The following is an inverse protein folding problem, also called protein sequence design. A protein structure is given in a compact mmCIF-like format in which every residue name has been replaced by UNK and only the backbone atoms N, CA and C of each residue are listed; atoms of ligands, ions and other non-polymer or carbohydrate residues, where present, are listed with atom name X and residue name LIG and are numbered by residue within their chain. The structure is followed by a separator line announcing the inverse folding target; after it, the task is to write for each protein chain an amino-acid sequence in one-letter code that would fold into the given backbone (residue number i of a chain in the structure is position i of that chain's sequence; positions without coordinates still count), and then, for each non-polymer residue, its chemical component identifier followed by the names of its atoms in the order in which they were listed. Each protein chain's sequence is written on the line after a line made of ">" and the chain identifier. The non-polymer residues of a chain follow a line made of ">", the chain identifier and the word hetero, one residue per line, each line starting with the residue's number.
data_IF_632763287508
#
_entry.id   IF_632763287508
#
_cell.length_a   1.000
_cell.length_b   1.000
_cell.length_c   1.000
_cell.angle_alpha   90.00
_cell.angle_beta   90.00
_cell.angle_gamma   90.00
#
_symmetry.space_group_name_H-M   'P 1'
#
loop_
_entity.id
_entity.type
_entity.pdbx_description
1 polymer ?
#
# COMPACT_ATOMS: atom_id res chain seq x y z
N UNK A 1 34.69 -41.39 -4.80
CA UNK A 1 33.64 -40.66 -3.88
C UNK A 1 33.01 -39.46 -4.43
N UNK A 2 31.66 -39.40 -4.93
CA UNK A 2 30.94 -38.92 -5.69
C UNK A 2 30.51 -37.49 -5.40
N UNK A 3 30.33 -36.61 -5.68
CA UNK A 3 30.26 -35.22 -5.05
C UNK A 3 29.17 -35.02 -4.43
N UNK A 4 27.82 -35.72 -4.55
CA UNK A 4 26.58 -35.65 -3.91
C UNK A 4 27.21 -36.11 -2.44
N UNK A 5 27.88 -37.40 -2.35
CA UNK A 5 28.52 -37.68 -0.82
C UNK A 5 29.36 -36.74 -0.29
N UNK A 6 30.25 -36.13 -1.23
CA UNK A 6 31.21 -34.52 -0.10
C UNK A 6 30.14 -33.64 0.08
N UNK A 7 29.04 -33.42 -0.39
CA UNK A 7 27.78 -32.58 0.09
C UNK A 7 27.64 -33.55 1.06
N UNK A 8 27.18 -34.05 1.23
CA UNK A 8 26.20 -34.57 2.19
C UNK A 8 27.09 -34.97 3.66
N UNK A 9 27.87 -34.84 2.79
CA UNK A 9 29.42 -34.79 4.25
C UNK A 9 29.52 -33.66 4.97
N UNK A 10 29.66 -32.95 4.56
CA UNK A 10 29.80 -31.28 4.48
C UNK A 10 28.74 -30.48 5.21
N UNK A 11 27.61 -30.70 4.73
CA UNK A 11 26.22 -30.86 6.17
C UNK A 11 26.01 -31.36 6.93
N UNK A 12 26.12 -32.42 6.98
CA UNK A 12 26.41 -33.46 8.78
C UNK A 12 27.22 -32.58 9.58
N UNK A 13 28.36 -32.25 9.24
CA UNK A 13 29.59 -31.39 10.05
C UNK A 13 29.45 -30.33 10.02
N UNK A 14 28.44 -29.30 9.51
CA UNK A 14 28.12 -28.27 9.47
C UNK A 14 26.60 -27.58 8.55
N UNK A 15 25.57 -27.43 9.64
CA UNK A 15 24.29 -27.28 9.30
C UNK A 15 24.00 -25.95 8.14
N UNK A 16 24.89 -25.00 8.41
CA UNK A 16 25.29 -23.83 8.08
C UNK A 16 26.11 -23.45 6.85
N UNK A 17 26.95 -24.59 6.44
CA UNK A 17 27.85 -24.36 5.43
C UNK A 17 27.10 -24.22 4.12
N UNK A 18 25.65 -24.09 3.76
CA UNK A 18 25.14 -23.97 2.86
C UNK A 18 24.84 -22.10 2.90
N UNK A 19 25.17 -21.61 3.99
CA UNK A 19 24.92 -20.32 3.96
C UNK A 19 26.11 -19.53 3.84
N UNK A 20 27.23 -19.85 4.13
CA UNK A 20 28.37 -19.29 4.23
C UNK A 20 29.18 -18.42 3.37
N UNK A 21 28.84 -19.43 1.99
CA UNK A 21 29.65 -19.80 0.58
C UNK A 21 28.75 -18.86 -0.62
N UNK A 22 27.46 -19.06 -0.51
CA UNK A 22 26.58 -18.24 -1.81
C UNK A 22 26.45 -16.60 -1.68
N UNK A 23 27.16 -16.34 -2.92
CA UNK A 23 26.74 -14.58 -2.72
C UNK A 23 25.82 -14.42 -3.66
N UNK A 24 24.50 -15.61 -4.29
CA UNK A 24 23.54 -15.55 -4.98
C UNK A 24 22.08 -14.93 -4.01
N UNK A 25 22.83 -15.44 -2.58
CA UNK A 25 21.89 -15.28 -1.82
C UNK A 25 21.54 -13.93 -0.23
N UNK A 26 22.97 -13.10 -0.63
CA UNK A 26 23.19 -11.89 0.14
C UNK A 26 22.46 -10.77 -1.03
N UNK A 27 22.52 -11.52 -2.69
CA UNK A 27 21.51 -10.19 -3.17
C UNK A 27 19.87 -10.71 -3.45
N UNK A 28 19.09 -11.45 -3.07
CA UNK A 28 17.96 -11.42 -2.42
C UNK A 28 17.74 -10.66 -1.69
N UNK A 29 17.02 -9.41 -1.50
CA UNK A 29 16.64 -8.76 -0.40
C UNK A 29 15.75 -9.56 0.79
N UNK A 30 16.05 -9.18 1.43
CA UNK A 30 15.43 -10.69 2.69
C UNK A 30 14.08 -10.78 2.63
N UNK A 31 13.40 -11.89 2.55
CA UNK A 31 12.50 -11.71 2.73
C UNK A 31 11.60 -11.47 3.69
N UNK A 32 12.08 -11.74 4.73
CA UNK A 32 11.60 -10.80 6.18
C UNK A 32 11.68 -9.81 6.42
N UNK A 33 13.14 -9.00 5.56
CA UNK A 33 13.27 -7.55 5.94
C UNK A 33 11.97 -7.00 4.63
N UNK A 34 11.78 -7.62 3.58
CA UNK A 34 11.08 -7.06 2.57
C UNK A 34 9.35 -7.10 3.33
N UNK A 35 9.34 -7.87 4.11
CA UNK A 35 7.68 -8.39 4.11
C UNK A 35 7.48 -7.57 5.69
N UNK A 36 8.76 -7.23 6.26
CA UNK A 36 8.74 -6.13 7.32
C UNK A 36 8.20 -4.62 7.12
N UNK A 37 9.38 -4.72 5.88
CA UNK A 37 9.42 -3.33 5.35
C UNK A 37 7.92 -3.03 4.05
N UNK A 38 7.34 -4.29 3.72
CA UNK A 38 6.25 -4.17 2.95
C UNK A 38 5.40 -3.33 3.42
N UNK A 39 4.57 -2.95 2.81
CA UNK A 39 3.55 -1.27 2.83
C UNK A 39 2.12 -2.04 3.90
N UNK A 40 2.63 -3.53 3.78
CA UNK A 40 1.38 -4.30 4.34
C UNK A 40 0.85 -4.79 6.05
N UNK A 41 2.34 -4.13 6.25
CA UNK A 41 2.76 -4.30 8.00
C UNK A 41 1.64 -3.96 8.65
N UNK A 42 1.05 -3.90 9.63
CA UNK A 42 -0.16 -3.62 10.73
C UNK A 42 0.23 -2.25 11.30
N UNK A 43 1.50 -1.23 10.98
CA UNK A 43 0.96 0.12 10.96
C UNK A 43 -0.22 0.95 11.29
N UNK A 44 -0.85 0.67 12.11
CA UNK A 44 -2.30 1.73 12.52
C UNK A 44 -1.87 2.83 11.76
N UNK A 45 -2.68 3.32 10.69
CA UNK A 45 -2.92 4.78 10.17
C UNK A 45 -3.63 5.17 11.32
N UNK A 46 -2.57 6.52 11.52
CA UNK A 46 -2.81 8.16 12.69
C UNK A 46 -4.77 8.07 12.15
N UNK A 47 -4.77 8.21 13.32
CA UNK A 47 -6.44 8.16 13.40
C UNK A 47 -7.09 9.28 12.60
N UNK A 48 -6.57 10.65 12.30
CA UNK A 48 -6.42 11.64 11.66
C UNK A 48 -6.84 11.51 9.90
N UNK A 49 -5.95 10.77 9.36
CA UNK A 49 -5.78 10.10 8.23
C UNK A 49 -6.31 8.99 7.89
N UNK A 50 -6.84 8.13 8.56
CA UNK A 50 -8.47 6.96 8.48
C UNK A 50 -9.40 8.00 8.41
N UNK A 51 -9.73 8.94 8.99
CA UNK A 51 -10.54 10.00 9.13
C UNK A 51 -11.02 10.64 7.53
N UNK A 52 -9.95 11.00 7.44
CA UNK A 52 -10.07 11.85 5.89
C UNK A 52 -10.03 10.40 4.92
N UNK A 53 -9.49 9.72 5.22
CA UNK A 53 -9.72 8.37 3.80
C UNK A 53 -11.53 7.93 3.83
N UNK A 54 -11.85 8.00 4.93
CA UNK A 54 -13.16 7.97 4.92
C UNK A 54 -14.07 8.34 4.66
N UNK A 55 -13.90 9.68 5.12
CA UNK A 55 -14.58 11.44 4.19
C UNK A 55 -14.41 10.73 2.68
N UNK A 56 -13.41 10.84 2.85
CA UNK A 56 -13.15 10.67 0.87
C UNK A 56 -14.02 9.73 0.21
N UNK A 57 -14.23 8.59 0.54
CA UNK A 57 -15.06 7.37 0.23
C UNK A 57 -16.83 7.89 0.58
N UNK A 58 -16.87 8.67 1.28
CA UNK A 58 -18.56 8.67 1.76
C UNK A 58 -18.96 10.12 0.42
N UNK A 59 -17.58 11.05 0.42
CA UNK A 59 -18.05 11.98 -0.14
C UNK A 59 -18.41 11.86 -2.12
N UNK A 60 -17.02 10.74 -2.26
CA UNK A 60 -17.66 9.87 -3.98
C UNK A 60 -18.79 9.17 -3.71
N UNK A 61 -19.26 8.18 -2.81
CA UNK A 61 -20.45 7.75 -3.23
C UNK A 61 -21.86 8.94 -3.19
N UNK A 62 -21.73 9.86 -2.69
CA UNK A 62 -22.82 10.80 -2.47
C UNK A 62 -22.78 11.72 -3.96
N UNK A 63 -21.71 11.67 -4.26
CA UNK A 63 -21.80 12.12 -5.53
C UNK A 63 -22.46 11.20 -6.61
N UNK A 64 -21.74 9.95 -6.66
CA UNK A 64 -22.79 9.06 -6.95
C UNK A 64 -24.27 8.98 -7.02
N UNK A 65 -24.53 8.50 -5.71
CA UNK A 65 -25.50 9.12 -5.63
C UNK A 65 -26.45 10.24 -6.07
N UNK A 66 -25.95 11.62 -5.88
CA UNK A 66 -26.52 12.44 -6.97
C UNK A 66 -26.60 12.30 -8.21
N UNK A 67 -25.93 11.87 -8.64
CA UNK A 67 -25.79 11.69 -10.03
C UNK A 67 -26.49 10.37 -10.81
N UNK A 68 -26.52 9.73 -10.14
CA UNK A 68 -27.89 8.13 -10.82
C UNK A 68 -29.01 8.85 -10.34
N UNK A 69 -29.47 9.53 -9.07
CA UNK A 69 -30.78 10.51 -9.01
C UNK A 69 -31.19 11.39 -9.89
N UNK A 70 -29.87 11.88 -10.40
CA UNK A 70 -30.33 13.23 -11.58
C UNK A 70 -29.93 12.99 -12.91
N UNK A 71 -29.64 11.49 -13.10
CA UNK A 71 -29.58 10.76 -14.21
C UNK A 71 -30.84 11.45 -15.35
N UNK A 72 -30.71 11.94 -16.99
CA UNK A 72 -32.16 12.25 -17.80
C UNK A 72 -32.47 13.87 -17.10
N UNK A 73 -32.00 14.21 -16.13
CA UNK A 73 -32.40 16.10 -15.80
C UNK A 73 -31.20 17.14 -16.59
N UNK A 74 -32.19 17.82 -17.28
CA UNK A 74 -31.19 18.51 -18.03
C UNK A 74 -30.87 19.92 -16.95
N UNK A 75 -32.24 19.93 -16.56
CA UNK A 75 -31.66 21.95 -15.77
C UNK A 75 -31.98 21.16 -13.94
N UNK A 76 -30.45 20.53 -13.70
CA UNK A 76 -30.25 20.24 -12.10
C UNK A 76 -29.53 21.14 -11.27
N UNK A 77 -29.37 21.81 -10.69
CA UNK A 77 -28.86 22.67 -9.60
C UNK A 77 -27.83 21.76 -8.69
N UNK A 78 -27.96 20.22 -8.84
CA UNK A 78 -26.83 19.76 -8.08
C UNK A 78 -25.48 19.79 -8.82
N UNK A 79 -25.26 20.28 -10.13
CA UNK A 79 -24.00 20.43 -10.28
C UNK A 79 -23.35 21.55 -9.25
N UNK A 80 -23.29 22.08 -8.64
CA UNK A 80 -22.84 23.30 -7.56
C UNK A 80 -22.92 22.49 -6.91
N UNK A 81 -23.62 21.45 -5.98
CA UNK A 81 -23.04 20.45 -4.99
C UNK A 81 -22.39 19.25 -5.13
N UNK A 82 -22.53 18.89 -6.40
CA UNK A 82 -21.13 18.13 -6.75
C UNK A 82 -19.75 18.78 -6.94
N UNK A 83 -19.80 20.31 -7.21
CA UNK A 83 -18.41 20.68 -7.08
C UNK A 83 -17.97 20.79 -6.39
N UNK A 84 -18.91 21.44 -4.89
CA UNK A 84 -18.37 21.52 -3.73
C UNK A 84 -17.81 20.39 -2.64
N UNK A 85 -18.34 19.22 -3.81
CA UNK A 85 -18.02 17.90 -2.77
C UNK A 85 -16.48 17.42 -3.43
N UNK A 86 -16.76 17.57 -5.00
CA UNK A 86 -14.89 17.26 -5.33
C UNK A 86 -13.87 18.22 -5.20
N UNK A 87 -14.17 19.72 -4.88
CA UNK A 87 -13.44 20.49 -4.26
C UNK A 87 -12.69 19.98 -2.81
N UNK A 88 -13.69 19.43 -2.22
CA UNK A 88 -13.04 19.03 -0.99
C UNK A 88 -12.77 17.46 -0.88
N UNK A 89 -12.92 16.49 -1.71
CA UNK A 89 -12.07 15.81 -2.43
C UNK A 89 -10.43 16.10 -2.58
N UNK A 90 -10.54 17.02 -3.17
CA UNK A 90 -9.05 17.51 -3.74
C UNK A 90 -8.02 17.82 -2.81
N UNK A 91 -9.17 18.77 -1.97
CA UNK A 91 -8.54 19.32 -0.67
C UNK A 91 -7.62 18.01 -0.03
N UNK A 92 -8.16 17.18 0.71
CA UNK A 92 -8.37 15.46 1.33
C UNK A 92 -6.90 15.10 0.61
N UNK A 93 -7.57 14.91 -0.84
CA UNK A 93 -5.85 14.37 -1.73
C UNK A 93 -5.02 15.23 -1.56
N UNK A 94 -4.88 16.15 -1.26
CA UNK A 94 -3.50 16.88 -1.77
C UNK A 94 -2.80 17.18 0.14
N UNK A 95 -4.11 16.75 1.21
CA UNK A 95 -3.70 16.80 2.83
C UNK A 95 -2.82 14.96 2.91
N UNK A 96 -3.33 14.24 2.01
CA UNK A 96 -3.10 13.06 1.91
C UNK A 96 -1.43 12.70 1.14
N UNK A 97 -1.45 13.62 0.65
CA UNK A 97 0.03 13.36 -0.41
C UNK A 97 1.14 14.24 0.29
N UNK A 98 0.93 15.44 0.83
CA UNK A 98 2.17 16.12 1.22
C UNK A 98 2.31 15.25 2.46
N UNK A 99 1.73 14.26 2.95
CA UNK A 99 2.73 13.10 4.07
C UNK A 99 3.57 12.25 3.44
N UNK A 100 3.42 12.24 2.30
CA UNK A 100 3.84 11.28 1.43
C UNK A 100 5.46 11.26 1.38
N UNK A 101 5.37 13.34 1.14
CA UNK A 101 6.76 13.50 0.70
C UNK A 101 7.76 13.87 2.39
N UNK A 102 6.69 14.00 3.60
CA UNK A 102 7.62 13.90 4.48
C UNK A 102 8.48 12.83 5.40
N UNK A 103 8.15 11.78 4.68
CA UNK A 103 8.41 10.33 5.29
C UNK A 103 9.82 9.55 3.72
N UNK A 104 10.31 10.32 3.16
CA UNK A 104 11.64 10.38 2.25
C UNK A 104 12.65 10.91 2.59
#
# INVERSE_FOLDING_TARGET
>A
MTMQKVRIKALKNNKFAIMAGDKRLSCRRDRISSAINSSWTTKELPEHTRELLIERACLRMEIAIITQKEQGKKNSKSSVLIAKKLKRIDLITQQLNDREKHVE
#
